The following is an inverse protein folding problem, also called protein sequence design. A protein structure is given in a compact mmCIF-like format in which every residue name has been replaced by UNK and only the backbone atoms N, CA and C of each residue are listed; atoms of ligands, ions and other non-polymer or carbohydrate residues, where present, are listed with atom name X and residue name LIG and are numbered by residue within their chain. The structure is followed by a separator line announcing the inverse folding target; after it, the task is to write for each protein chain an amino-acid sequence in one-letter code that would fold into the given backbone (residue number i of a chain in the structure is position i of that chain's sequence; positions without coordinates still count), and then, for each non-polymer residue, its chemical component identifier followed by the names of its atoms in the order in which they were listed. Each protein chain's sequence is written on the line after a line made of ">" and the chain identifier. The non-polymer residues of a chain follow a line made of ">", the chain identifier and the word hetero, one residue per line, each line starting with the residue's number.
data_IF_302203789220
#
_entry.id   IF_302203789220
#
_cell.length_a   1.000
_cell.length_b   1.000
_cell.length_c   1.000
_cell.angle_alpha   90.00
_cell.angle_beta   90.00
_cell.angle_gamma   90.00
#
_symmetry.space_group_name_H-M   'P 1'
#
loop_
_entity.id
_entity.type
_entity.pdbx_description
1 polymer ?
#
# COMPACT_ATOMS: atom_id res chain seq x y z
N UNK A 1 16.85 11.60 -1.00
CA UNK A 1 14.91 11.50 -1.41
C UNK A 1 14.49 10.30 -0.65
N UNK A 2 13.46 10.88 0.32
CA UNK A 2 12.91 9.78 0.53
C UNK A 2 12.22 8.72 0.18
N UNK A 3 12.05 7.74 0.59
CA UNK A 3 11.34 6.40 -0.07
C UNK A 3 9.61 6.46 0.83
N UNK A 4 8.80 6.12 -0.29
CA UNK A 4 7.88 5.70 -0.57
C UNK A 4 6.84 4.50 0.10
N UNK A 5 6.04 4.69 0.93
CA UNK A 5 4.97 3.17 1.81
C UNK A 5 3.97 3.29 1.31
N UNK A 6 3.46 3.11 0.44
CA UNK A 6 2.24 2.69 0.33
C UNK A 6 1.84 1.87 1.11
N UNK A 7 0.15 2.14 2.02
CA UNK A 7 -0.14 1.42 3.15
C UNK A 7 -1.87 1.19 2.80
N UNK A 8 -1.75 0.00 2.35
CA UNK A 8 -3.32 -0.56 2.17
C UNK A 8 -4.37 -1.44 2.90
N UNK A 9 -5.00 -0.59 3.98
CA UNK A 9 -5.46 -0.74 5.00
C UNK A 9 -7.22 -0.48 5.36
N UNK A 10 -7.94 -0.74 5.57
CA UNK A 10 -9.47 -0.42 5.30
C UNK A 10 -9.87 0.16 6.78
N UNK A 11 -8.75 -0.20 7.81
CA UNK A 11 -8.82 0.21 9.48
C UNK A 11 -8.33 1.82 9.40
N UNK A 12 -9.04 2.90 9.67
CA UNK A 12 -7.96 4.52 9.56
C UNK A 12 -7.66 4.49 10.39
N UNK A 13 -7.89 3.43 11.67
CA UNK A 13 -6.98 4.51 13.20
C UNK A 13 -5.41 2.98 12.60
N UNK A 14 -5.74 2.05 12.30
CA UNK A 14 -4.12 1.70 11.93
C UNK A 14 -3.38 2.48 10.91
N UNK A 15 -4.04 2.37 9.68
CA UNK A 15 -3.57 3.71 9.30
C UNK A 15 -2.67 5.11 9.43
N UNK A 16 -3.44 5.51 10.56
CA UNK A 16 -2.92 6.58 10.96
C UNK A 16 -1.68 6.13 11.75
N UNK A 17 -2.06 4.90 12.69
CA UNK A 17 -1.12 4.82 13.55
C UNK A 17 0.48 4.40 12.51
N UNK A 18 -0.31 3.73 12.22
CA UNK A 18 1.57 3.19 10.35
C UNK A 18 2.33 4.61 10.12
N UNK A 19 0.72 5.18 10.00
CA UNK A 19 1.88 6.81 9.04
C UNK A 19 2.21 7.56 9.72
N UNK A 20 2.12 7.82 10.75
CA UNK A 20 2.90 8.64 11.78
C UNK A 20 3.98 7.88 12.11
N UNK A 21 4.10 6.83 12.46
CA UNK A 21 5.36 6.36 12.83
C UNK A 21 6.69 6.22 11.37
N UNK A 22 5.71 5.80 10.29
CA UNK A 22 6.43 5.54 9.21
C UNK A 22 6.85 7.54 8.73
N UNK A 23 6.32 8.38 9.17
CA UNK A 23 6.91 9.51 8.49
C UNK A 23 7.88 9.85 9.91
N UNK A 24 7.74 9.67 10.91
CA UNK A 24 8.93 10.07 12.24
C UNK A 24 10.00 9.12 11.53
N UNK A 25 10.20 8.70 10.83
CA UNK A 25 10.94 7.57 10.43
C UNK A 25 11.73 8.22 9.01
N UNK A 26 11.42 9.29 8.80
CA UNK A 26 11.52 9.69 7.30
C UNK A 26 10.92 9.53 6.29
N UNK A 27 10.28 8.05 6.10
CA UNK A 27 9.27 7.87 4.86
C UNK A 27 8.15 9.02 4.79
N UNK A 28 8.00 8.83 3.12
CA UNK A 28 6.42 9.28 3.30
C UNK A 28 5.30 7.98 2.65
N UNK A 29 4.48 8.55 3.29
CA UNK A 29 2.92 7.60 3.03
C UNK A 29 1.97 7.92 2.15
N UNK A 30 1.40 7.27 1.55
CA UNK A 30 0.76 7.11 0.59
C UNK A 30 -0.42 5.87 1.45
N UNK A 31 -1.75 6.58 0.96
CA UNK A 31 -2.87 5.55 2.12
C UNK A 31 -3.93 5.30 1.10
N UNK A 32 -4.15 4.30 1.08
CA UNK A 32 -5.47 3.36 0.28
C UNK A 32 -5.96 2.99 1.54
N UNK A 33 -7.28 2.43 1.35
CA UNK A 33 -8.47 2.24 1.91
C UNK A 33 -9.09 0.67 1.71
N UNK A 34 -8.65 0.17 0.40
CA UNK A 34 -9.61 -0.42 -0.35
C UNK A 34 -8.65 -1.16 -1.43
N UNK A 35 -8.88 -2.68 -1.86
CA UNK A 35 -8.17 -3.17 -2.67
C UNK A 35 -7.76 -2.67 -4.06
N UNK A 36 -8.87 -2.24 -4.37
CA UNK A 36 -8.89 -1.22 -5.66
C UNK A 36 -8.11 0.07 -5.74
N UNK A 37 -8.61 1.37 -4.77
CA UNK A 37 -7.68 2.32 -4.33
C UNK A 37 -5.75 1.49 -4.48
N UNK A 38 -5.71 0.73 -3.23
CA UNK A 38 -4.81 0.66 -3.47
C UNK A 38 -3.76 -0.07 -4.36
N UNK A 39 -4.28 -0.65 -5.77
CA UNK A 39 -3.63 -1.39 -6.35
C UNK A 39 -3.58 0.33 -7.64
N UNK A 40 -4.61 0.62 -7.69
CA UNK A 40 -4.34 1.76 -8.23
C UNK A 40 -3.50 2.95 -8.46
N UNK A 41 -2.83 3.09 -6.88
CA UNK A 41 -2.30 4.08 -6.44
C UNK A 41 -0.61 3.24 -6.65
N UNK A 42 -0.57 2.19 -6.50
CA UNK A 42 0.83 1.14 -6.78
C UNK A 42 1.34 1.21 -8.50
N UNK A 43 -0.27 1.43 -8.96
CA UNK A 43 0.58 1.47 -10.51
C UNK A 43 0.87 2.64 -11.08
N UNK A 44 0.03 3.89 -10.46
CA UNK A 44 0.34 5.57 -10.71
C UNK A 44 1.30 5.94 -9.99
N UNK A 45 1.78 5.68 -9.13
CA UNK A 45 2.51 5.85 -7.84
C UNK A 45 3.77 5.46 -7.49
N UNK A 46 4.31 4.21 -8.20
CA UNK A 46 5.55 3.55 -7.99
C UNK A 46 6.03 3.16 -6.50
N UNK A 47 5.63 3.12 -5.29
CA UNK A 47 6.05 2.98 -4.08
C UNK A 47 7.13 2.33 -3.88
N UNK A 48 8.05 2.42 -3.48
CA UNK A 48 9.17 1.96 -2.74
C UNK A 48 8.76 0.06 -2.17
N UNK A 49 7.87 0.45 -1.19
CA UNK A 49 7.06 -0.59 -0.36
C UNK A 49 5.66 -0.56 -0.19
N UNK A 50 5.16 -1.33 -0.10
CA UNK A 50 3.52 -1.66 -0.15
C UNK A 50 3.12 -2.64 0.99
N UNK A 51 2.73 -2.05 2.24
CA UNK A 51 2.17 -2.51 3.26
C UNK A 51 0.33 -3.15 3.14
N UNK A 52 0.06 -4.07 2.74
CA UNK A 52 -0.71 -4.98 2.45
C UNK A 52 -1.83 -5.49 3.37
N UNK A 53 -2.62 -5.46 4.20
CA UNK A 53 -3.99 -6.27 4.58
C UNK A 53 -4.40 -6.97 3.04
N UNK A 54 -4.72 -8.49 3.84
CA UNK A 54 -4.54 -9.62 2.94
C UNK A 54 -6.56 -9.89 3.17
N UNK A 55 -7.49 -9.08 3.89
CA UNK A 55 -8.86 -9.33 3.98
C UNK A 55 -9.25 -7.47 4.02
N UNK A 56 -9.46 -6.90 2.91
CA UNK A 56 -9.52 -5.82 2.47
C UNK A 56 -11.00 -6.20 1.49
N UNK A 57 -11.97 -5.14 1.58
CA UNK A 57 -13.13 -4.51 0.83
C UNK A 57 -12.99 -4.69 -0.66
N UNK A 58 -13.62 -4.65 -1.41
CA UNK A 58 -13.55 -4.53 -2.88
C UNK A 58 -12.31 -5.81 -3.41
N UNK A 59 -11.28 -5.69 -3.55
CA UNK A 59 -10.63 -6.04 -3.82
C UNK A 59 -9.68 -6.73 -2.60
N UNK A 60 -9.56 -8.50 -2.17
CA UNK A 60 -8.69 -8.24 -1.52
C UNK A 60 -7.00 -8.76 -1.61
N UNK A 61 -6.25 -8.57 -0.83
CA UNK A 61 -4.91 -8.25 -1.20
C UNK A 61 -3.91 -9.39 -1.98
N UNK A 62 -4.75 -10.38 -1.79
CA UNK A 62 -3.76 -11.55 -2.41
C UNK A 62 -4.11 -11.25 -4.15
N UNK A 63 -5.45 -10.74 -4.63
CA UNK A 63 -5.75 -10.17 -5.85
C UNK A 63 -4.68 -8.89 -6.69
N UNK A 64 -4.93 -7.97 -4.99
CA UNK A 64 -3.99 -6.81 -5.31
C UNK A 64 -2.61 -7.40 -5.74
N UNK A 65 -1.52 -8.57 -5.39
CA UNK A 65 -0.59 -8.95 -5.63
C UNK A 65 -0.54 -9.54 -6.73
N UNK A 66 -1.38 -10.14 -7.50
CA UNK A 66 -1.72 -11.10 -8.20
C UNK A 66 -1.59 -9.97 -9.38
N UNK A 67 -2.33 -9.18 -9.31
CA UNK A 67 -2.25 -7.73 -10.14
C UNK A 67 -1.38 -7.07 -10.50
N UNK A 68 -0.66 -6.71 -9.19
CA UNK A 68 1.08 -5.66 -9.53
C UNK A 68 1.67 -7.05 -10.83
N UNK A 69 1.96 -8.17 -9.95
CA UNK A 69 2.74 -8.77 -10.34
C UNK A 69 2.38 -9.20 -12.31
N UNK A 70 1.10 -9.31 -12.42
CA UNK A 70 0.41 -9.40 -13.92
C UNK A 70 0.67 -7.89 -14.78
N UNK A 71 1.15 -6.64 -13.69
CA UNK A 71 1.85 -5.53 -14.93
C UNK A 71 3.46 -5.58 -14.16
N UNK A 72 3.74 -6.70 -14.11
CA UNK A 72 4.98 -6.48 -13.72
C UNK A 72 6.06 -5.67 -12.80
N UNK A 73 5.26 -5.70 -11.85
CA UNK A 73 5.70 -5.15 -10.62
C UNK A 73 6.64 -5.54 -9.37
N UNK A 74 7.76 -5.48 -9.72
CA UNK A 74 8.58 -6.08 -8.84
C UNK A 74 8.51 -5.45 -7.04
N UNK A 75 7.64 -4.52 -6.96
CA UNK A 75 7.29 -3.86 -5.79
C UNK A 75 7.49 -4.48 -3.94
N UNK A 76 8.48 -4.71 -2.96
CA UNK A 76 8.24 -5.80 -2.13
C UNK A 76 6.85 -5.31 -1.55
N UNK A 77 6.09 -6.24 -0.92
CA UNK A 77 4.79 -6.06 -0.37
C UNK A 77 4.75 -6.80 0.87
N UNK A 78 4.53 -6.42 1.92
CA UNK A 78 4.51 -7.54 3.45
C UNK A 78 3.44 -7.22 3.69
#
# INVERSE_FOLDING_TARGET
>A
MNKRILIVEDEKNIVDILSFNLSKEGYETLEAYDGEAGLQLALEQNPDLILLDLMLPKMNGFDVCRSLRREKRSTPVI
#
